data_IF_345567734562
#
_entry.id   IF_345567734562
#
_cell.length_a   1.000
_cell.length_b   1.000
_cell.length_c   1.000
_cell.angle_alpha   90.00
_cell.angle_beta   90.00
_cell.angle_gamma   90.00
#
_symmetry.space_group_name_H-M   'P 1'
#
loop_
_entity.id
_entity.type
_entity.pdbx_description
1 polymer ?
#
# COMPACT_ATOMS: atom_id res chain seq x y z
N UNK A 1 5.72 25.34 -15.70
CA UNK A 1 6.19 25.22 -14.23
C UNK A 1 5.61 26.57 -13.40
N UNK A 2 5.03 27.14 -14.43
CA UNK A 2 4.23 28.64 -13.60
C UNK A 2 3.02 28.76 -12.95
N UNK A 3 2.19 27.16 -13.05
CA UNK A 3 1.14 26.66 -12.54
C UNK A 3 1.28 26.36 -11.25
N UNK A 4 2.37 25.24 -11.04
CA UNK A 4 2.92 24.80 -10.16
C UNK A 4 3.44 26.01 -8.88
N UNK A 5 4.45 26.50 -9.74
CA UNK A 5 4.79 28.02 -8.87
C UNK A 5 3.39 28.73 -8.08
N UNK A 6 2.47 29.51 -9.13
CA UNK A 6 1.05 29.36 -8.36
C UNK A 6 0.60 29.12 -7.26
N UNK A 7 0.66 27.95 -7.84
CA UNK A 7 0.10 27.06 -6.59
C UNK A 7 0.78 26.93 -5.44
N UNK A 8 1.73 26.94 -5.31
CA UNK A 8 2.80 26.76 -4.02
C UNK A 8 2.50 28.36 -3.68
N UNK A 9 2.45 29.12 -3.97
CA UNK A 9 2.64 30.32 -3.43
C UNK A 9 1.12 30.98 -3.11
N UNK A 10 -0.02 30.20 -3.79
CA UNK A 10 -1.33 30.16 -2.65
C UNK A 10 -1.57 29.70 -1.50
N UNK A 11 -1.07 28.39 -1.59
CA UNK A 11 -1.06 27.08 -0.61
C UNK A 11 -0.13 28.18 0.50
N UNK A 12 1.49 28.41 0.38
CA UNK A 12 2.08 28.66 1.39
C UNK A 12 1.44 30.04 2.06
N UNK A 13 0.91 31.24 1.30
CA UNK A 13 0.07 31.83 2.04
C UNK A 13 -0.88 31.74 3.07
N UNK A 14 -1.58 30.45 2.74
CA UNK A 14 -3.09 29.85 2.90
C UNK A 14 -2.40 29.39 4.69
N UNK A 15 -1.12 28.81 4.73
CA UNK A 15 -0.94 27.41 5.72
C UNK A 15 0.56 27.87 6.52
N UNK A 16 0.35 29.59 6.19
CA UNK A 16 1.80 29.93 6.88
C UNK A 16 1.25 29.98 8.21
N UNK A 17 2.69 29.73 9.26
CA UNK A 17 2.72 29.47 10.26
C UNK A 17 2.33 31.27 11.37
N UNK A 18 2.75 32.34 10.63
CA UNK A 18 2.12 33.78 11.16
C UNK A 18 0.63 34.13 10.99
N UNK A 19 -0.03 33.72 9.91
CA UNK A 19 -1.20 33.94 9.50
C UNK A 19 -2.00 32.75 10.07
N UNK A 20 -1.89 31.25 10.04
CA UNK A 20 -2.17 30.32 10.83
C UNK A 20 -1.43 29.38 12.05
N UNK A 21 -1.39 29.87 12.96
CA UNK A 21 -0.77 29.25 14.18
C UNK A 21 -1.23 27.85 14.57
N UNK A 22 -0.63 26.49 14.57
CA UNK A 22 -0.99 25.20 14.27
C UNK A 22 -0.69 24.74 12.73
N UNK A 23 -0.64 25.35 12.17
CA UNK A 23 -0.23 24.66 10.32
C UNK A 23 0.57 24.49 10.16
N UNK A 24 1.93 24.56 11.22
CA UNK A 24 3.34 24.05 10.67
C UNK A 24 3.80 22.78 10.03
N UNK A 25 3.00 21.66 10.21
CA UNK A 25 3.03 20.54 9.86
C UNK A 25 2.54 20.49 8.06
N UNK A 26 1.39 21.23 7.71
CA UNK A 26 0.66 21.09 6.54
C UNK A 26 2.18 22.25 5.59
N UNK A 27 2.30 23.49 6.27
CA UNK A 27 3.17 24.15 5.58
C UNK A 27 4.39 23.55 5.28
N UNK A 28 4.98 22.74 5.94
CA UNK A 28 6.49 21.95 5.94
C UNK A 28 6.25 20.74 4.78
N UNK A 29 5.22 20.69 5.13
CA UNK A 29 4.32 19.38 3.70
C UNK A 29 4.69 19.97 2.48
N UNK A 30 3.88 21.41 2.31
CA UNK A 30 3.93 22.07 0.96
C UNK A 30 5.13 22.42 0.50
N UNK A 31 6.31 22.61 0.88
CA UNK A 31 7.26 23.12 1.34
C UNK A 31 8.26 21.88 0.64
N UNK A 32 7.96 20.52 1.32
CA UNK A 32 8.92 19.91 0.81
C UNK A 32 8.25 19.21 -0.38
N UNK A 33 6.69 19.73 -0.77
CA UNK A 33 7.02 18.84 -2.38
C UNK A 33 7.04 19.89 -3.11
N UNK A 34 6.95 20.93 -2.91
CA UNK A 34 7.60 22.15 -3.68
C UNK A 34 9.26 21.94 -3.80
N UNK A 35 9.71 21.66 -3.30
CA UNK A 35 11.40 21.57 -4.00
C UNK A 35 11.75 20.16 -4.06
N UNK A 36 10.94 18.91 -4.34
CA UNK A 36 10.71 17.64 -4.73
C UNK A 36 10.51 18.48 -6.22
N UNK A 37 9.35 18.91 -6.39
CA UNK A 37 9.10 19.17 -7.65
C UNK A 37 9.86 20.21 -8.88
N UNK A 38 10.57 21.38 -7.85
CA UNK A 38 11.10 22.24 -8.29
C UNK A 38 12.71 21.33 -8.86
N UNK A 39 12.99 20.34 -8.10
CA UNK A 39 14.62 20.16 -8.31
C UNK A 39 14.62 19.19 -9.06
N UNK A 40 13.74 17.87 -8.58
CA UNK A 40 14.19 16.81 -9.36
C UNK A 40 12.43 16.00 -9.80
N UNK A 41 12.19 17.04 -10.63
CA UNK A 41 10.60 16.58 -10.69
C UNK A 41 10.43 15.47 -11.56
N UNK A 42 11.62 15.07 -12.90
CA UNK A 42 11.83 13.87 -13.75
C UNK A 42 11.81 13.09 -13.41
N UNK A 43 12.89 12.93 -12.17
CA UNK A 43 13.44 11.73 -11.43
C UNK A 43 11.82 11.30 -10.86
N UNK A 44 11.21 12.04 -10.06
CA UNK A 44 10.55 11.89 -9.16
C UNK A 44 8.83 11.36 -10.27
N UNK A 45 8.88 11.98 -11.38
CA UNK A 45 8.10 11.57 -12.06
C UNK A 45 8.13 10.08 -12.79
N UNK A 46 9.15 9.72 -13.10
CA UNK A 46 10.17 8.30 -13.48
C UNK A 46 9.77 7.95 -12.33
N UNK A 47 9.83 7.67 -11.08
CA UNK A 47 9.96 6.77 -10.07
C UNK A 47 8.48 6.72 -9.96
N UNK A 48 7.62 7.56 -9.95
CA UNK A 48 6.02 7.01 -9.82
C UNK A 48 5.74 6.53 -10.78
N UNK A 49 6.08 6.44 -11.89
CA UNK A 49 5.64 5.61 -13.35
C UNK A 49 6.34 4.28 -12.81
N UNK A 50 7.50 3.90 -12.83
CA UNK A 50 7.62 2.89 -12.79
C UNK A 50 6.94 2.21 -11.53
N UNK A 51 6.85 2.77 -10.21
CA UNK A 51 6.16 2.22 -9.13
C UNK A 51 4.83 1.95 -9.71
N UNK A 52 3.96 2.61 -10.06
CA UNK A 52 2.48 2.63 -11.09
C UNK A 52 2.97 1.22 -11.78
N UNK A 53 3.83 0.97 -12.94
CA UNK A 53 3.96 -0.52 -13.47
C UNK A 53 3.79 -1.24 -12.72
N UNK A 54 5.08 -1.29 -11.95
CA UNK A 54 5.32 -2.39 -10.69
C UNK A 54 4.30 -3.06 -10.37
N UNK A 55 3.30 -1.78 -9.65
CA UNK A 55 1.97 -2.40 -8.27
C UNK A 55 0.77 -2.95 -9.27
N UNK A 56 0.95 -2.12 -10.63
CA UNK A 56 -0.16 -3.04 -12.06
C UNK A 56 0.22 -4.42 -12.36
N UNK A 57 1.48 -4.36 -12.57
CA UNK A 57 2.31 -5.87 -12.85
C UNK A 57 1.76 -7.23 -11.84
N UNK A 58 1.97 -6.36 -10.60
CA UNK A 58 2.12 -7.57 -9.38
C UNK A 58 0.83 -8.14 -9.40
N UNK A 59 -0.66 -6.87 -9.47
CA UNK A 59 -1.91 -7.42 -9.48
C UNK A 59 -2.27 -8.33 -10.88
N UNK A 60 -1.70 -7.98 -12.10
CA UNK A 60 -2.30 -8.51 -12.95
C UNK A 60 -1.92 -9.80 -12.87
N UNK A 61 -0.66 -9.81 -12.61
CA UNK A 61 0.00 -11.74 -12.72
C UNK A 61 -0.07 -12.20 -11.30
N UNK A 62 -1.02 -11.77 -10.76
CA UNK A 62 -1.20 -12.35 -9.32
C UNK A 62 -1.91 -13.72 -9.78
N UNK A 63 -1.56 -15.00 -9.50
CA UNK A 63 -2.64 -16.51 -9.36
C UNK A 63 -3.72 -16.16 -8.41
N UNK A 64 -4.96 -16.20 -9.03
CA UNK A 64 -5.76 -16.31 -7.80
C UNK A 64 -5.94 -17.54 -7.38
N UNK A 65 -6.24 -16.93 -5.80
CA UNK A 65 -6.44 -18.29 -5.05
C UNK A 65 -7.63 -18.66 -4.88
N UNK A 66 -7.97 -19.41 -4.42
CA UNK A 66 -9.98 -19.95 -4.29
C UNK A 66 -9.98 -20.45 -2.51
N UNK A 67 -11.07 -20.43 -1.89
CA UNK A 67 -11.29 -20.72 -0.64
C UNK A 67 -10.70 -22.10 -0.49
N UNK A 68 -11.50 -23.13 -1.61
CA UNK A 68 -11.30 -24.22 -1.70
C UNK A 68 -10.01 -25.39 -1.48
N UNK A 69 -8.59 -24.18 -1.57
CA UNK A 69 -7.62 -24.82 -2.68
C UNK A 69 -7.05 -24.09 -1.11
N UNK A 70 -7.07 -23.47 0.45
CA UNK A 70 -6.80 -23.58 1.44
C UNK A 70 -7.72 -23.89 2.44
N UNK A 71 -6.90 -23.99 3.74
CA UNK A 71 -7.00 -25.02 5.31
C UNK A 71 -7.62 -23.35 6.01
N UNK A 72 -8.42 -23.72 6.76
CA UNK A 72 -8.74 -22.77 7.63
C UNK A 72 -10.06 -22.05 7.03
N UNK A 73 -10.71 -20.60 7.57
CA UNK A 73 -9.97 -19.90 8.47
C UNK A 73 -9.91 -20.54 10.18
N UNK A 74 -8.92 -20.13 10.83
CA UNK A 74 -8.53 -20.44 12.14
C UNK A 74 -8.20 -19.13 13.25
N UNK A 75 -8.92 -19.65 14.04
CA UNK A 75 -8.14 -18.49 14.79
C UNK A 75 -6.96 -18.46 15.61
N UNK A 76 -5.63 -17.70 15.60
CA UNK A 76 -4.66 -17.51 15.99
C UNK A 76 -4.39 -16.43 16.79
N UNK A 77 -3.70 -16.47 18.18
CA UNK A 77 -2.82 -15.25 18.49
C UNK A 77 -1.78 -14.71 18.17
N UNK A 78 -1.98 -13.45 17.64
CA UNK A 78 -0.97 -12.48 17.15
C UNK A 78 -0.32 -12.43 18.61
N UNK A 79 0.76 -13.34 18.41
CA UNK A 79 1.78 -12.30 19.64
C UNK A 79 2.66 -11.02 19.72
N UNK A 80 2.64 -10.54 18.51
CA UNK A 80 3.21 -9.20 18.64
C UNK A 80 2.05 -8.14 19.25
N UNK A 81 1.15 -8.24 18.56
CA UNK A 81 -0.33 -7.42 18.87
C UNK A 81 -1.16 -7.91 20.05
N UNK A 82 -0.95 -9.39 20.48
CA UNK A 82 -2.07 -9.60 21.71
C UNK A 82 -3.29 -9.63 21.33
N UNK A 83 -3.63 -9.97 19.88
CA UNK A 83 -5.20 -10.49 19.34
C UNK A 83 -5.12 -11.09 18.66
N UNK A 84 -6.61 -12.01 18.82
CA UNK A 84 -6.90 -12.96 18.24
C UNK A 84 -7.41 -12.89 16.63
N UNK A 85 -6.08 -12.85 16.06
CA UNK A 85 -6.09 -12.87 14.37
C UNK A 85 -6.89 -14.18 13.65
N UNK A 86 -7.52 -13.62 12.26
CA UNK A 86 -7.74 -15.30 11.52
C UNK A 86 -7.39 -15.49 10.33
N UNK A 87 -6.58 -16.99 10.18
CA UNK A 87 -5.39 -16.96 9.23
C UNK A 87 -6.12 -18.38 8.37
N UNK A 88 -6.08 -17.92 7.05
CA UNK A 88 -5.88 -19.11 5.86
C UNK A 88 -4.38 -20.00 5.65
N UNK A 89 -3.89 -21.12 5.82
CA UNK A 89 -3.47 -21.84 5.61
C UNK A 89 -3.51 -22.25 3.65
N UNK A 90 -2.84 -21.58 3.25
CA UNK A 90 -2.04 -22.46 1.33
C UNK A 90 -0.71 -23.41 1.14
N UNK A 91 -0.95 -23.86 0.17
CA UNK A 91 0.42 -24.54 -0.03
C UNK A 91 0.37 -23.85 -1.39
N UNK A 92 1.68 -23.10 -1.56
CA UNK A 92 2.25 -22.80 -3.09
C UNK A 92 2.18 -24.15 -3.78
N UNK A 93 2.64 -23.86 -5.26
CA UNK A 93 2.98 -25.00 -6.32
C UNK A 93 4.60 -25.13 -5.67
N UNK A 94 5.03 -24.30 -5.08
CA UNK A 94 6.43 -24.86 -4.99
C UNK A 94 6.50 -26.13 -3.67
N UNK A 95 5.84 -26.24 -2.95
CA UNK A 95 5.40 -26.91 -1.70
C UNK A 95 5.74 -26.02 -0.73
N UNK A 96 5.92 -24.64 -0.63
CA UNK A 96 5.82 -23.82 0.62
C UNK A 96 4.70 -23.53 1.04
N UNK A 97 4.86 -23.37 2.40
CA UNK A 97 3.69 -23.49 3.20
C UNK A 97 3.38 -21.80 3.65
N UNK A 98 2.05 -21.53 3.14
CA UNK A 98 2.37 -19.97 4.06
C UNK A 98 0.73 -19.71 4.31
N UNK A 99 0.80 -18.53 5.41
CA UNK A 99 -0.20 -17.65 6.40
C UNK A 99 -0.78 -17.10 5.46
N UNK A 100 -2.30 -16.56 5.57
CA UNK A 100 -3.03 -15.42 5.01
C UNK A 100 -4.15 -14.82 5.86
N UNK A 101 -3.65 -13.65 6.81
CA UNK A 101 -4.47 -13.37 7.41
C UNK A 101 -6.12 -12.58 6.54
N UNK A 102 -6.71 -12.94 7.24
CA UNK A 102 -8.42 -12.31 7.32
C UNK A 102 -8.31 -10.98 7.60
N UNK A 103 -8.38 -10.12 6.02
CA UNK A 103 -8.90 -8.90 6.37
C UNK A 103 -7.39 -8.26 5.48
N UNK A 104 -6.21 -8.60 4.95
CA UNK A 104 -5.37 -8.71 4.05
C UNK A 104 -5.81 -8.46 2.81
N UNK A 105 -5.86 -6.99 2.01
CA UNK A 105 -6.56 -6.91 0.45
C UNK A 105 -5.30 -6.82 -0.47
N UNK A 106 -3.89 -7.19 0.01
CA UNK A 106 -2.87 -6.85 -0.89
C UNK A 106 -2.38 -8.42 -1.45
N UNK A 107 -1.92 -8.05 -3.02
CA UNK A 107 -1.35 -9.58 -3.51
C UNK A 107 -0.27 -10.22 -2.45
N UNK A 108 -0.32 -11.79 -2.13
CA UNK A 108 0.99 -11.88 -1.53
C UNK A 108 1.77 -12.59 -2.04
N UNK A 109 3.09 -12.30 -1.91
CA UNK A 109 4.62 -13.15 -2.42
C UNK A 109 4.57 -14.33 -1.96
N UNK A 110 4.97 -15.73 -2.78
CA UNK A 110 5.71 -16.73 -2.22
C UNK A 110 6.81 -16.06 -1.58
N UNK A 111 7.72 -16.53 -0.70
CA UNK A 111 9.14 -16.70 -0.52
C UNK A 111 9.57 -17.60 -1.23
N UNK A 112 9.15 -18.81 -1.72
CA UNK A 112 9.59 -20.08 -2.22
C UNK A 112 10.24 -19.95 -3.34
N UNK A 113 9.32 -19.23 -3.97
CA UNK A 113 9.42 -18.90 -5.69
C UNK A 113 8.66 -17.88 -6.17
N UNK A 114 8.61 -16.74 -6.03
CA UNK A 114 8.17 -15.50 -5.70
C UNK A 114 6.77 -15.26 -6.19
N UNK A 115 6.22 -16.61 -6.92
CA UNK A 115 4.56 -16.64 -7.48
C UNK A 115 4.10 -15.04 -6.74
N UNK A 116 3.23 -14.85 -7.22
CA UNK A 116 2.19 -13.38 -6.63
C UNK A 116 1.26 -14.11 -6.71
N UNK A 117 0.18 -13.98 -5.35
CA UNK A 117 -1.13 -14.75 -5.40
C UNK A 117 -2.27 -13.59 -4.86
N UNK A 118 -3.40 -13.56 -5.62
CA UNK A 118 -4.66 -12.46 -5.20
C UNK A 118 -5.43 -13.72 -4.32
N UNK A 119 -5.62 -12.61 -3.19
CA UNK A 119 -5.98 -12.99 -1.95
C UNK A 119 -7.57 -12.36 -1.78
N UNK A 120 -8.04 -11.89 -2.63
CA UNK A 120 -9.52 -11.25 -2.63
C UNK A 120 -10.84 -11.76 -2.16
N UNK A 121 -10.64 -13.41 -3.05
CA UNK A 121 -11.68 -14.36 -2.37
C UNK A 121 -11.90 -15.15 -1.20
N UNK A 122 -10.33 -14.55 -0.27
CA UNK A 122 -10.26 -15.43 0.90
C UNK A 122 -10.75 -14.46 2.13
N UNK A 123 -11.19 -12.96 1.27
CA UNK A 123 -11.69 -11.71 2.27
C UNK A 123 -13.35 -12.37 2.58
N UNK A 124 -13.97 -12.09 3.66
CA UNK A 124 -15.18 -12.50 4.51
C UNK A 124 -16.22 -11.98 3.27
N UNK A 125 -17.06 -12.33 2.23
CA UNK A 125 -18.40 -11.75 1.67
C UNK A 125 -19.05 -10.88 2.93
N UNK A 126 -19.17 -10.20 4.09
CA UNK A 126 -19.64 -9.38 4.99
C UNK A 126 -18.96 -9.46 6.45
N UNK A 127 -19.35 -8.34 6.70
CA UNK A 127 -20.62 -7.39 6.79
C UNK A 127 -20.43 -5.92 6.87
N UNK A 128 -21.38 -5.08 5.99
CA UNK A 128 -21.83 -3.98 6.20
C UNK A 128 -23.25 -3.66 6.50
#
# INVERSE_FOLDING_TARGET
METIKAAYHRAALQYHPDKRPGATAEFRRIQLAWECLRENRKAYDEQLRLWKIQSFSRVKNALRIQKEDCTGPEYVLDEEEGQEVRVWYFTCRCGQEMDIEVGESEPVDCPGCSLIYDITSLQDSGTN
#
